data_IF_551659742242
#
_entry.id   IF_551659742242
#
_cell.length_a   1.000
_cell.length_b   1.000
_cell.length_c   1.000
_cell.angle_alpha   90.00
_cell.angle_beta   90.00
_cell.angle_gamma   90.00
#
_symmetry.space_group_name_H-M   'P 1'
#
loop_
_entity.id
_entity.type
_entity.pdbx_description
1 polymer ?
#
# COMPACT_ATOMS: atom_id res chain seq x y z
N UNK A 1 -24.51 8.99 55.13
CA UNK A 1 -25.29 8.69 53.63
C UNK A 1 -25.03 9.57 52.39
N UNK A 2 -25.15 10.82 52.48
CA UNK A 2 -24.40 11.84 51.36
C UNK A 2 -23.32 11.53 50.97
N UNK A 3 -21.99 11.12 51.07
CA UNK A 3 -21.23 10.76 50.53
C UNK A 3 -20.83 9.33 50.02
N UNK A 4 -21.76 8.69 50.06
CA UNK A 4 -21.66 7.25 50.18
C UNK A 4 -22.26 7.65 48.53
N UNK A 5 -23.72 8.46 47.81
CA UNK A 5 -24.12 8.68 47.14
C UNK A 5 -23.48 9.43 46.50
N UNK A 6 -22.29 10.29 46.25
CA UNK A 6 -21.20 10.95 45.60
C UNK A 6 -20.52 10.45 44.93
N UNK A 7 -20.12 9.53 45.74
CA UNK A 7 -18.99 8.14 45.44
C UNK A 7 -19.26 7.16 44.89
N UNK A 8 -20.68 6.52 44.63
CA UNK A 8 -21.34 5.77 43.79
C UNK A 8 -21.89 6.27 42.26
N UNK A 9 -22.42 7.90 42.16
CA UNK A 9 -22.51 8.76 40.95
C UNK A 9 -21.47 8.78 40.15
N UNK A 10 -20.12 8.87 41.67
CA UNK A 10 -18.70 9.46 40.52
C UNK A 10 -17.73 8.04 39.92
N UNK A 11 -18.38 6.87 39.97
CA UNK A 11 -18.13 5.08 39.80
C UNK A 11 -18.75 5.52 38.28
N UNK A 12 -19.98 5.66 38.48
CA UNK A 12 -20.51 5.47 36.93
C UNK A 12 -20.84 6.17 36.16
N UNK A 13 -20.03 7.57 36.09
CA UNK A 13 -19.52 8.29 34.91
C UNK A 13 -18.18 7.77 34.48
N UNK A 14 -17.25 6.90 35.06
CA UNK A 14 -16.46 6.38 34.80
C UNK A 14 -16.61 4.76 33.47
N UNK A 15 -17.68 4.46 34.28
CA UNK A 15 -17.90 3.12 32.74
C UNK A 15 -18.36 3.22 32.17
N UNK A 16 -18.23 3.97 30.57
CA UNK A 16 -18.92 3.11 30.06
C UNK A 16 -18.32 4.21 28.01
N UNK A 17 -16.78 4.75 28.16
CA UNK A 17 -16.14 5.63 27.33
C UNK A 17 -15.58 4.55 26.71
N UNK A 18 -16.04 4.33 25.28
CA UNK A 18 -14.89 3.46 24.57
C UNK A 18 -13.37 3.79 24.76
N UNK A 19 -12.66 3.12 24.71
CA UNK A 19 -11.29 2.95 24.68
C UNK A 19 -10.62 4.41 23.43
N UNK A 20 -10.33 5.23 23.85
CA UNK A 20 -9.59 5.98 22.46
C UNK A 20 -8.45 6.08 22.44
N UNK A 21 -7.72 5.38 21.32
CA UNK A 21 -6.06 5.12 21.34
C UNK A 21 -5.82 5.70 20.41
N UNK A 22 -4.09 6.49 20.51
CA UNK A 22 -3.52 6.90 19.49
C UNK A 22 -2.83 5.95 17.91
N UNK A 23 -2.94 6.16 17.29
CA UNK A 23 -2.73 5.93 16.35
C UNK A 23 -1.24 6.29 15.52
N UNK A 24 -0.50 6.05 15.52
CA UNK A 24 1.61 6.11 14.54
C UNK A 24 1.41 5.73 13.23
N UNK A 25 1.78 6.42 12.48
CA UNK A 25 1.65 6.27 11.03
C UNK A 25 2.60 5.37 10.70
N UNK A 26 2.83 4.45 9.64
CA UNK A 26 3.13 3.49 9.29
C UNK A 26 4.06 3.92 7.82
N UNK A 27 5.32 3.65 8.65
CA UNK A 27 6.50 3.94 7.48
C UNK A 27 6.54 3.11 6.62
N UNK A 28 6.35 3.53 4.80
CA UNK A 28 6.28 2.13 4.32
C UNK A 28 7.84 1.76 4.21
N UNK A 29 8.06 0.71 3.75
CA UNK A 29 9.31 0.33 3.46
C UNK A 29 9.85 0.62 2.08
N UNK A 30 10.31 1.47 1.70
CA UNK A 30 10.92 2.00 0.19
C UNK A 30 11.68 0.49 -0.02
N UNK A 31 11.38 0.12 -1.64
CA UNK A 31 11.88 -1.28 -2.33
C UNK A 31 12.55 0.11 -3.14
N UNK A 32 13.94 -0.04 -3.58
CA UNK A 32 15.27 0.54 -4.40
C UNK A 32 15.47 0.31 -6.03
N UNK A 33 15.28 1.42 -6.67
CA UNK A 33 15.58 1.56 -7.83
C UNK A 33 16.58 1.19 -8.82
N UNK A 34 16.71 -0.01 -9.23
CA UNK A 34 18.01 -1.01 -9.17
C UNK A 34 18.31 -0.83 -10.82
N UNK A 35 19.03 -0.04 -11.28
CA UNK A 35 19.66 0.03 -12.58
C UNK A 35 20.71 -0.59 -12.91
N UNK A 36 21.57 -1.11 -13.87
CA UNK A 36 22.52 -2.57 -13.65
C UNK A 36 23.30 -1.96 -15.51
N UNK A 37 23.31 -0.85 -15.59
CA UNK A 37 23.91 -0.32 -16.67
C UNK A 37 24.81 1.32 -17.05
N UNK A 38 25.48 1.22 -17.46
CA UNK A 38 26.16 2.87 -17.72
C UNK A 38 25.53 3.43 -19.08
N UNK A 39 25.48 4.84 -18.91
CA UNK A 39 25.10 5.74 -19.69
C UNK A 39 26.08 5.98 -20.74
N UNK A 40 27.30 5.90 -20.26
CA UNK A 40 28.57 6.16 -21.39
C UNK A 40 29.67 4.86 -21.38
N UNK A 41 30.00 4.80 -22.29
CA UNK A 41 31.56 3.89 -22.50
C UNK A 41 31.61 2.43 -22.67
N UNK A 42 31.70 1.40 -23.20
CA UNK A 42 31.80 0.53 -23.69
C UNK A 42 31.61 -0.43 -22.26
N UNK A 43 30.68 -1.26 -22.48
CA UNK A 43 30.12 -2.49 -21.14
C UNK A 43 30.54 -3.74 -21.48
N UNK A 44 30.95 -4.37 -20.36
CA UNK A 44 30.70 -6.29 -21.34
C UNK A 44 29.94 -6.56 -19.85
N UNK A 45 29.18 -7.69 -20.70
CA UNK A 45 28.20 -8.56 -20.01
C UNK A 45 28.73 -9.60 -20.56
N UNK A 46 28.34 -10.77 -19.34
CA UNK A 46 28.37 -12.22 -19.39
C UNK A 46 27.12 -12.88 -19.71
N UNK A 47 26.81 -14.32 -20.75
CA UNK A 47 25.27 -14.49 -21.01
C UNK A 47 24.58 -15.03 -20.03
N UNK A 48 23.08 -14.41 -20.09
CA UNK A 48 22.07 -14.47 -18.76
C UNK A 48 22.49 -12.92 -17.79
N UNK A 49 23.16 -12.35 -18.04
CA UNK A 49 23.06 -10.93 -17.75
C UNK A 49 22.34 -10.12 -18.35
N UNK A 50 22.03 -8.95 -17.85
CA UNK A 50 21.34 -7.81 -18.19
C UNK A 50 22.07 -6.75 -19.07
N UNK A 51 21.70 -6.55 -20.65
CA UNK A 51 22.53 -5.53 -20.62
C UNK A 51 21.89 -4.19 -20.36
N UNK A 52 20.40 -4.50 -20.41
CA UNK A 52 19.59 -3.29 -19.91
C UNK A 52 18.66 -3.71 -18.85
N UNK A 53 18.63 -3.25 -17.36
CA UNK A 53 17.82 -3.60 -16.67
C UNK A 53 17.55 -2.01 -15.69
N UNK A 54 15.77 -1.99 -15.66
CA UNK A 54 15.56 -0.80 -14.67
C UNK A 54 14.42 -1.98 -14.19
N UNK A 55 13.92 -1.33 -12.85
CA UNK A 55 13.35 -1.61 -11.82
C UNK A 55 12.58 -0.48 -10.80
N UNK A 56 10.92 0.01 -11.52
CA UNK A 56 10.76 0.97 -10.43
C UNK A 56 10.96 1.15 -9.20
N UNK A 57 10.70 1.80 -7.98
CA UNK A 57 10.38 1.49 -6.54
C UNK A 57 9.30 1.37 -6.39
N UNK A 58 8.85 0.72 -5.28
CA UNK A 58 7.69 0.12 -4.86
C UNK A 58 7.57 0.57 -3.29
N UNK A 59 6.24 1.33 -2.69
CA UNK A 59 6.22 1.25 -1.48
C UNK A 59 5.38 0.14 -0.55
N UNK A 60 6.12 -0.70 0.04
CA UNK A 60 5.33 -2.33 0.63
C UNK A 60 5.15 -1.48 2.07
N UNK A 61 3.67 -2.01 2.58
CA UNK A 61 3.41 -1.87 3.65
C UNK A 61 3.15 -3.41 4.17
N UNK A 62 3.32 -3.36 5.64
CA UNK A 62 2.22 -4.65 6.60
C UNK A 62 1.17 -4.52 6.12
N UNK A 63 0.74 -5.97 5.94
CA UNK A 63 -0.64 -6.49 5.16
C UNK A 63 -1.00 -8.18 5.86
N UNK A 64 -2.49 -8.32 5.81
CA UNK A 64 -2.36 -9.10 6.28
C UNK A 64 -3.70 -10.01 5.01
N UNK A 65 -4.06 -11.43 5.22
CA UNK A 65 -4.73 -12.01 4.24
C UNK A 65 -6.01 -13.30 5.29
N UNK A 66 -7.45 -12.80 5.18
CA UNK A 66 -8.25 -13.42 5.79
C UNK A 66 -7.76 -15.69 5.60
N UNK A 67 -7.98 -16.28 6.04
CA UNK A 67 -7.70 -17.68 5.51
C UNK A 67 -8.61 -18.51 5.39
N UNK A 68 -9.70 -17.71 6.45
CA UNK A 68 -11.27 -18.61 6.57
C UNK A 68 -12.18 -17.24 6.26
N UNK A 69 -13.04 -17.19 5.95
CA UNK A 69 -14.39 -16.50 6.48
C UNK A 69 -14.80 -16.22 8.31
N UNK A 70 -14.57 -15.24 8.46
CA UNK A 70 -14.87 -14.73 10.04
C UNK A 70 -15.81 -13.35 10.01
N UNK A 71 -16.84 -13.68 11.09
CA UNK A 71 -17.71 -12.66 11.40
C UNK A 71 -17.16 -11.80 12.82
N UNK A 72 -16.81 -11.13 12.93
CA UNK A 72 -16.64 -10.28 14.25
C UNK A 72 -18.29 -9.94 14.84
N UNK A 73 -17.41 -10.39 16.75
CA UNK A 73 -18.84 -9.52 17.41
C UNK A 73 -19.35 -8.75 16.75
N UNK A 74 -20.86 -8.07 17.03
CA UNK A 74 -21.17 -6.87 17.07
C UNK A 74 -20.78 -5.98 17.81
N UNK A 75 -20.51 -4.81 17.37
CA UNK A 75 -19.78 -3.53 18.13
C UNK A 75 -20.71 -3.07 19.13
N UNK A 76 -20.84 -3.67 20.77
CA UNK A 76 -21.54 -3.18 21.29
C UNK A 76 -20.82 -1.84 22.48
N UNK A 77 -19.77 -1.37 22.74
CA UNK A 77 -19.38 -0.34 22.60
C UNK A 77 -19.75 1.35 22.15
N UNK A 78 -20.44 0.87 21.02
CA UNK A 78 -20.82 1.87 20.23
C UNK A 78 -22.23 1.96 20.04
N UNK A 79 -22.93 1.10 20.45
CA UNK A 79 -24.56 1.01 20.56
C UNK A 79 -24.91 -0.32 21.43
N UNK A 80 -25.93 -0.26 22.65
CA UNK A 80 -26.10 -1.21 23.73
C UNK A 80 -26.53 -2.11 22.56
N UNK A 81 -27.44 -1.90 21.31
CA UNK A 81 -27.75 -3.16 20.76
C UNK A 81 -26.73 -3.95 19.92
N UNK A 82 -25.34 -3.67 19.53
CA UNK A 82 -24.85 -4.28 19.10
C UNK A 82 -24.71 -3.93 17.65
N UNK A 83 -24.08 -3.19 17.49
CA UNK A 83 -23.60 -2.91 15.67
C UNK A 83 -23.40 -3.89 14.90
N UNK A 84 -24.05 -4.41 13.84
CA UNK A 84 -23.20 -5.37 12.74
C UNK A 84 -22.10 -4.87 12.03
N UNK A 85 -21.60 -6.12 12.68
CA UNK A 85 -19.51 -5.83 11.58
C UNK A 85 -19.66 -6.29 10.40
N UNK A 86 -19.65 -5.78 9.55
CA UNK A 86 -19.05 -7.10 8.63
C UNK A 86 -18.52 -8.17 8.26
N UNK A 87 -19.17 -8.79 7.83
CA UNK A 87 -18.09 -10.17 7.55
C UNK A 87 -16.52 -10.22 6.68
N UNK A 88 -16.13 -10.37 7.24
CA UNK A 88 -14.35 -10.67 7.12
C UNK A 88 -14.21 -12.26 6.40
N UNK A 89 -14.30 -12.11 4.82
CA UNK A 89 -14.31 -13.21 4.08
C UNK A 89 -12.76 -13.53 3.85
N UNK A 90 -13.00 -14.94 3.46
CA UNK A 90 -11.63 -15.47 2.85
C UNK A 90 -10.86 -14.83 2.17
N UNK A 91 -9.43 -15.02 1.84
CA UNK A 91 -8.74 -13.77 1.02
C UNK A 91 -8.99 -12.38 1.06
N UNK A 92 -9.89 -11.89 1.47
CA UNK A 92 -9.76 -10.50 1.65
C UNK A 92 -8.58 -10.13 2.27
N UNK A 93 -7.78 -8.72 1.58
CA UNK A 93 -6.39 -8.47 1.72
C UNK A 93 -6.68 -7.03 2.58
N UNK A 94 -6.02 -6.68 3.94
CA UNK A 94 -6.15 -5.87 4.88
C UNK A 94 -4.56 -5.63 5.04
N UNK A 95 -4.14 -3.83 4.62
CA UNK A 95 -2.99 -3.27 4.50
C UNK A 95 -2.96 -2.40 5.73
N UNK A 96 -2.31 -2.14 6.71
CA UNK A 96 -1.94 -1.35 7.61
C UNK A 96 -1.68 0.07 6.88
N UNK A 97 -2.50 1.15 7.70
CA UNK A 97 -2.76 2.17 7.93
C UNK A 97 -2.00 2.93 8.91
N UNK A 98 -2.13 2.59 9.97
CA UNK A 98 -1.90 2.55 11.01
C UNK A 98 -0.98 1.97 11.98
N UNK A 99 0.37 1.86 13.40
CA UNK A 99 0.77 1.31 14.61
C UNK A 99 0.17 1.66 15.59
N UNK A 100 -0.32 1.05 15.91
CA UNK A 100 -0.51 0.87 17.64
C UNK A 100 0.93 0.95 18.56
N UNK A 101 0.83 1.67 19.94
CA UNK A 101 1.85 1.80 20.64
C UNK A 101 1.47 1.42 21.83
N UNK A 102 2.56 1.13 22.66
CA UNK A 102 1.90 1.06 23.99
C UNK A 102 2.25 2.13 24.82
N UNK A 103 0.96 2.06 25.77
CA UNK A 103 0.24 1.21 26.80
C UNK A 103 -1.02 0.89 25.91
N UNK A 104 -1.67 1.35 24.42
CA UNK A 104 -2.48 1.34 23.77
C UNK A 104 -3.01 0.11 22.94
N UNK A 105 -1.83 -0.37 22.65
CA UNK A 105 -2.00 -1.97 22.25
C UNK A 105 -0.45 -2.36 21.04
N UNK A 106 -0.02 -3.62 20.68
CA UNK A 106 0.94 -3.62 19.75
C UNK A 106 0.89 -4.23 18.51
N UNK A 107 0.84 -3.66 17.36
CA UNK A 107 -0.01 -3.86 16.53
C UNK A 107 -0.28 -2.93 15.24
N UNK A 108 -1.03 -3.20 14.47
CA UNK A 108 -1.24 -2.31 13.57
C UNK A 108 -3.20 -2.20 13.14
N UNK A 109 -3.65 -0.94 12.95
CA UNK A 109 -4.75 -0.66 12.38
C UNK A 109 -4.35 -0.82 10.91
N UNK A 110 -5.66 -1.95 10.37
CA UNK A 110 -5.61 -2.52 9.14
C UNK A 110 -6.66 -2.06 8.38
N UNK A 111 -7.05 -1.42 6.99
CA UNK A 111 -8.18 -1.12 6.61
C UNK A 111 -7.94 -2.15 4.91
N UNK A 112 -9.55 -2.89 4.41
CA UNK A 112 -9.46 -3.72 3.58
C UNK A 112 -9.16 -2.97 2.05
N UNK A 113 -8.23 -3.31 1.37
CA UNK A 113 -7.97 -2.67 0.28
C UNK A 113 -8.77 -2.53 -1.27
N UNK A 114 -9.76 -3.70 -0.83
CA UNK A 114 -10.66 -3.36 -2.20
C UNK A 114 -12.31 -3.40 -1.82
N UNK A 115 -12.94 -3.93 -0.77
CA UNK A 115 -13.62 -3.80 -0.37
C UNK A 115 -13.97 -2.39 1.00
N UNK A 116 -14.35 -1.67 1.16
CA UNK A 116 -14.04 -0.85 2.47
C UNK A 116 -15.71 -0.92 3.11
N UNK A 117 -15.99 -1.84 3.54
CA UNK A 117 -17.19 -2.21 4.69
C UNK A 117 -17.17 -1.08 5.01
N UNK A 118 -18.90 -0.85 5.66
CA UNK A 118 -19.33 0.26 5.98
C UNK A 118 -19.88 -0.19 7.44
N UNK A 119 -20.00 0.32 8.32
CA UNK A 119 -20.69 0.11 9.35
C UNK A 119 -21.62 1.50 9.30
N UNK A 120 -23.01 1.02 9.09
CA UNK A 120 -24.14 2.14 9.22
C UNK A 120 -25.02 1.98 10.28
N UNK A 121 -25.04 2.91 10.90
CA UNK A 121 -25.96 3.06 12.51
C UNK A 121 -26.89 3.89 12.00
N UNK A 122 -27.19 4.89 10.98
CA UNK A 122 -28.38 5.55 10.28
C UNK A 122 -27.77 6.27 9.00
N UNK A 123 -28.76 6.94 8.06
CA UNK A 123 -28.55 7.37 7.21
C UNK A 123 -26.91 8.29 7.26
N UNK A 124 -27.00 9.43 8.42
CA UNK A 124 -26.06 10.02 8.58
C UNK A 124 -25.07 9.38 9.18
N UNK A 125 -24.64 8.87 9.99
CA UNK A 125 -23.63 7.61 10.49
C UNK A 125 -23.41 6.42 9.81
N UNK A 126 -22.08 6.36 8.87
CA UNK A 126 -21.50 5.62 8.97
C UNK A 126 -19.84 5.65 8.79
N UNK A 127 -19.55 4.77 9.01
CA UNK A 127 -18.07 4.50 9.35
C UNK A 127 -17.44 2.94 9.03
N UNK A 128 -16.14 3.81 7.76
CA UNK A 128 -15.24 2.73 7.38
C UNK A 128 -15.00 1.71 8.88
N UNK A 129 -14.89 0.42 8.24
CA UNK A 129 -14.57 -0.87 9.28
C UNK A 129 -12.92 -0.97 9.08
N UNK A 130 -12.75 -0.99 10.23
CA UNK A 130 -11.14 -1.52 10.49
C UNK A 130 -11.05 -2.87 11.12
N UNK A 131 -9.51 -3.59 11.41
CA UNK A 131 -9.37 -3.95 12.15
C UNK A 131 -7.94 -4.14 12.70
N UNK A 132 -8.14 -4.31 13.78
CA UNK A 132 -6.91 -4.48 14.71
C UNK A 132 -5.94 -5.99 14.86
N UNK A 133 -5.17 -5.71 14.32
CA UNK A 133 -4.02 -7.06 13.86
C UNK A 133 -2.72 -6.98 14.69
N UNK A 134 -2.42 -7.56 15.77
CA UNK A 134 -1.28 -7.61 16.04
C UNK A 134 0.05 -8.11 15.29
N UNK A 135 1.23 -7.85 15.38
CA UNK A 135 2.73 -8.10 14.75
C UNK A 135 2.58 -9.20 14.28
N UNK A 136 2.08 -10.61 14.78
CA UNK A 136 2.35 -11.59 14.47
C UNK A 136 1.01 -12.30 13.51
N UNK A 137 -0.21 -11.51 13.64
CA UNK A 137 -1.05 -11.21 12.45
C UNK A 137 -2.53 -12.26 13.39
N UNK A 138 -2.42 -12.16 14.70
CA UNK A 138 -3.67 -12.46 15.38
C UNK A 138 -4.29 -10.84 15.27
N UNK A 139 -5.34 -11.15 14.59
CA UNK A 139 -6.77 -9.81 15.14
C UNK A 139 -7.42 -10.00 16.62
N UNK A 140 -7.59 -8.78 16.89
CA UNK A 140 -8.38 -8.62 18.28
C UNK A 140 -9.29 -8.06 18.55
N UNK A 141 -9.67 -7.42 17.82
CA UNK A 141 -10.66 -6.41 17.44
C UNK A 141 -10.80 -5.47 16.39
N UNK A 142 -11.72 -4.60 16.25
CA UNK A 142 -12.14 -3.43 15.56
C UNK A 142 -11.86 -2.30 15.58
N UNK A 143 -12.13 -1.37 14.94
CA UNK A 143 -11.77 0.56 15.00
C UNK A 143 -12.71 0.80 13.71
N UNK A 144 -12.96 2.22 14.23
CA UNK A 144 -13.51 3.07 13.34
C UNK A 144 -12.88 3.82 12.36
N UNK A 145 -11.98 3.25 11.14
CA UNK A 145 -11.15 4.61 10.83
C UNK A 145 -11.80 5.67 9.58
N UNK A 146 -11.95 6.71 9.54
CA UNK A 146 -12.56 7.74 9.02
C UNK A 146 -13.89 7.60 9.07
N UNK A 147 -14.45 8.68 9.21
CA UNK A 147 -16.08 8.80 8.70
C UNK A 147 -16.16 9.42 7.65
N UNK A 148 -16.61 8.57 6.66
CA UNK A 148 -16.67 8.77 5.23
C UNK A 148 -17.59 10.09 4.75
N UNK A 149 -18.52 10.59 5.50
CA UNK A 149 -18.98 11.76 5.37
C UNK A 149 -17.57 13.20 5.78
N UNK A 150 -16.52 12.71 6.70
CA UNK A 150 -15.64 13.32 6.56
C UNK A 150 -14.36 13.80 5.80
N UNK A 151 -14.53 12.64 4.70
CA UNK A 151 -14.06 12.60 3.59
C UNK A 151 -14.89 13.47 2.20
N UNK A 152 -15.90 12.97 2.30
CA UNK A 152 -17.76 14.11 1.11
C UNK A 152 -17.55 15.57 1.73
N UNK A 153 -17.14 15.75 3.06
CA UNK A 153 -17.77 16.96 3.41
C UNK A 153 -16.21 18.06 2.91
N UNK A 154 -15.25 17.51 3.13
CA UNK A 154 -13.80 18.14 2.30
C UNK A 154 -13.53 17.93 1.13
N UNK A 155 -14.38 17.25 0.18
CA UNK A 155 -13.72 16.89 -1.11
C UNK A 155 -14.49 18.06 -2.17
N UNK A 156 -16.05 18.01 -1.40
CA UNK A 156 -17.38 18.46 -2.22
C UNK A 156 -17.05 20.39 -1.78
N UNK A 157 -16.48 20.62 -0.73
CA UNK A 157 -16.38 21.59 -0.11
C UNK A 157 -15.52 22.73 0.32
N UNK A 158 -14.44 22.89 -0.88
CA UNK A 158 -12.72 23.45 -0.47
C UNK A 158 -13.26 24.90 0.19
N UNK A 159 -13.47 25.33 1.06
CA UNK A 159 -13.80 27.40 1.23
C UNK A 159 -14.49 28.00 2.13
N UNK A 160 -14.97 27.39 2.98
CA UNK A 160 -15.79 27.53 4.12
C UNK A 160 -15.41 27.14 5.61
N UNK A 161 -14.93 28.04 5.90
CA UNK A 161 -14.15 28.44 7.49
C UNK A 161 -15.26 27.71 8.91
N UNK A 162 -15.55 26.42 8.43
CA UNK A 162 -16.90 25.87 9.42
C UNK A 162 -16.62 25.99 10.93
N UNK A 163 -15.22 26.39 11.30
CA UNK A 163 -15.75 26.72 13.35
C UNK A 163 -16.78 27.59 13.42
N UNK A 164 -17.16 28.24 12.44
CA UNK A 164 -18.08 29.11 13.04
C UNK A 164 -19.26 28.80 13.17
N UNK A 165 -19.80 27.77 12.58
CA UNK A 165 -21.58 27.35 12.10
C UNK A 165 -21.64 26.51 12.69
N UNK A 166 -20.72 25.36 13.39
CA UNK A 166 -21.02 24.37 14.14
C UNK A 166 -21.93 24.85 15.20
N UNK A 167 -22.77 24.01 15.87
CA UNK A 167 -23.21 23.77 16.72
C UNK A 167 -22.45 23.55 18.02
N UNK A 168 -22.34 24.47 18.69
CA UNK A 168 -21.32 25.48 19.96
C UNK A 168 -20.73 24.20 20.75
N UNK A 169 -21.14 22.84 20.58
CA UNK A 169 -21.00 22.08 21.40
C UNK A 169 -19.96 20.37 21.13
N UNK A 170 -19.55 20.60 19.69
CA UNK A 170 -18.53 19.61 19.44
C UNK A 170 -17.17 20.04 18.80
N UNK A 171 -16.32 20.60 19.85
CA UNK A 171 -15.40 21.60 19.31
C UNK A 171 -14.28 20.63 19.53
N UNK A 172 -13.81 19.60 18.96
CA UNK A 172 -13.04 19.22 18.30
C UNK A 172 -11.56 20.20 17.98
N UNK A 173 -10.93 20.94 18.79
CA UNK A 173 -9.62 21.66 18.67
C UNK A 173 -8.76 21.32 18.85
N UNK A 174 -7.79 20.53 18.16
CA UNK A 174 -7.00 20.33 18.69
C UNK A 174 -5.91 20.16 16.82
N UNK A 175 -4.68 20.44 17.40
CA UNK A 175 -3.69 20.50 16.08
C UNK A 175 -3.18 19.27 15.25
N UNK A 176 -3.71 18.38 15.51
CA UNK A 176 -3.80 16.92 15.45
C UNK A 176 -4.39 16.90 13.85
N UNK A 177 -5.58 17.36 13.57
CA UNK A 177 -6.34 17.09 12.23
C UNK A 177 -5.80 17.27 11.03
N UNK A 178 -4.45 18.35 11.61
CA UNK A 178 -4.36 18.78 9.70
C UNK A 178 -3.11 18.63 8.91
N UNK A 179 -2.63 17.15 10.39
CA UNK A 179 -1.36 16.03 9.65
C UNK A 179 -2.21 14.56 8.98
N UNK A 180 -3.94 14.03 9.38
CA UNK A 180 -4.29 13.23 9.10
C UNK A 180 -4.33 13.18 7.62
N UNK A 181 -4.61 14.02 7.15
CA UNK A 181 -4.73 13.86 5.60
C UNK A 181 -3.66 13.70 4.78
N UNK A 182 -2.95 12.36 4.32
CA UNK A 182 -1.86 12.35 2.77
C UNK A 182 -1.61 10.77 2.97
N UNK A 183 -1.11 10.37 4.25
CA UNK A 183 -0.39 8.57 4.07
C UNK A 183 0.11 8.75 5.82
N UNK A 184 -0.65 7.82 6.14
CA UNK A 184 -0.21 7.77 7.67
C UNK A 184 -0.87 8.20 8.61
N UNK A 185 -1.89 7.42 9.38
CA UNK A 185 -3.03 7.93 10.29
C UNK A 185 -2.15 8.57 11.70
N UNK A 186 -1.91 9.79 11.78
CA UNK A 186 -2.22 10.75 13.00
C UNK A 186 -3.21 11.06 13.55
N UNK A 187 -3.98 10.59 14.57
CA UNK A 187 -4.74 10.78 15.07
C UNK A 187 -5.32 9.47 16.28
N UNK A 188 -6.65 9.79 16.87
CA UNK A 188 -7.14 9.18 17.55
C UNK A 188 -8.54 8.19 17.35
N UNK A 189 -8.41 7.08 17.39
CA UNK A 189 -9.88 6.19 16.48
C UNK A 189 -10.37 5.39 18.13
N UNK A 190 -11.40 5.07 18.11
CA UNK A 190 -12.10 4.24 18.84
C UNK A 190 -11.93 2.51 18.42
N UNK A 191 -11.40 1.76 19.64
CA UNK A 191 -11.58 1.17 19.31
C UNK A 191 -12.24 -0.30 20.30
N UNK A 192 -12.84 -1.25 19.87
CA UNK A 192 -13.48 -2.46 20.38
C UNK A 192 -12.92 -3.78 20.30
N UNK A 193 -11.77 -4.00 21.58
CA UNK A 193 -11.39 -5.25 21.59
C UNK A 193 -12.33 -6.32 21.72
N UNK A 194 -12.32 -7.47 21.34
CA UNK A 194 -12.88 -8.29 21.29
C UNK A 194 -12.73 -9.10 22.52
N UNK A 195 -13.66 -9.55 23.07
CA UNK A 195 -13.53 -10.71 24.77
C UNK A 195 -13.08 -12.09 24.01
N UNK A 196 -13.66 -12.30 22.80
CA UNK A 196 -13.11 -13.67 22.56
C UNK A 196 -11.80 -13.53 21.28
N UNK A 197 -10.94 -14.03 21.39
CA UNK A 197 -9.54 -14.12 20.50
C UNK A 197 -10.41 -14.97 19.27
N UNK A 198 -10.15 -14.70 18.04
CA UNK A 198 -10.54 -15.23 16.74
C UNK A 198 -9.36 -16.83 16.65
N UNK A 199 -9.90 -17.68 16.03
CA UNK A 199 -9.34 -19.04 15.67
C UNK A 199 -7.46 -18.41 15.25
N UNK A 200 -6.61 -19.25 15.89
CA UNK A 200 -5.27 -18.96 15.51
C UNK A 200 -5.09 -19.26 14.02
N UNK A 201 -4.56 -17.88 13.52
CA UNK A 201 -4.20 -18.08 12.14
C UNK A 201 -5.14 -17.62 11.01
N UNK A 202 -6.19 -16.83 11.44
CA UNK A 202 -7.26 -16.29 10.93
C UNK A 202 -6.69 -15.54 9.85
N UNK A 203 -5.55 -14.68 10.38
CA UNK A 203 -4.82 -13.97 9.08
C UNK A 203 -3.34 -14.48 8.83
N UNK A 204 -2.99 -14.20 7.63
CA UNK A 204 -1.63 -14.81 7.52
C UNK A 204 -0.91 -13.25 6.97
N UNK A 205 0.44 -13.10 7.74
CA UNK A 205 1.16 -11.95 7.35
C UNK A 205 1.21 -11.84 5.72
N UNK A 206 1.30 -11.35 4.99
CA UNK A 206 1.46 -10.40 3.83
C UNK A 206 1.94 -9.15 3.43
N UNK A 207 3.21 -8.85 2.72
CA UNK A 207 3.75 -7.54 2.28
C UNK A 207 2.59 -7.32 1.18
N UNK A 208 1.87 -6.36 1.33
CA UNK A 208 0.70 -5.27 0.48
C UNK A 208 1.54 -4.26 -0.30
N UNK A 209 1.53 -4.17 -1.44
CA UNK A 209 2.10 -3.35 -2.16
C UNK A 209 1.25 -2.25 -2.64
N UNK A 210 1.18 -1.01 -1.59
CA UNK A 210 0.64 0.26 -2.02
C UNK A 210 0.95 0.84 -3.24
N UNK A 211 0.42 0.78 -4.45
CA UNK A 211 0.31 1.36 -5.88
C UNK A 211 1.27 2.03 -6.00
N UNK A 212 2.55 1.51 -5.79
CA UNK A 212 3.79 1.89 -6.30
C UNK A 212 4.08 0.51 -6.92
N UNK A 213 3.88 0.15 -8.10
CA UNK A 213 4.13 -1.10 -8.53
C UNK A 213 5.37 -1.32 -8.92
N UNK A 214 6.45 -2.29 -8.84
CA UNK A 214 7.80 -2.94 -9.31
C UNK A 214 7.69 -3.25 -10.79
N UNK A 215 7.18 -1.56 -11.84
CA UNK A 215 7.55 -2.20 -13.14
C UNK A 215 8.90 -2.35 -13.91
N UNK A 216 9.41 -3.70 -13.91
CA UNK A 216 10.85 -3.59 -14.23
C UNK A 216 11.11 -4.51 -15.94
N UNK A 217 12.12 -3.87 -16.57
CA UNK A 217 12.17 -4.19 -17.80
C UNK A 217 13.95 -4.37 -17.63
N UNK A 218 13.99 -5.59 -18.36
CA UNK A 218 15.16 -6.06 -19.20
C UNK A 218 15.34 -6.84 -20.47
N UNK A 219 17.02 -6.23 -20.71
CA UNK A 219 17.01 -6.73 -22.00
C UNK A 219 18.59 -7.58 -21.24
N UNK A 220 17.94 -8.95 -21.85
CA UNK A 220 19.37 -10.17 -21.28
C UNK A 220 19.83 -10.36 -22.28
N UNK A 221 21.19 -10.71 -22.68
CA UNK A 221 22.06 -11.47 -24.03
C UNK A 221 22.23 -12.77 -23.44
N UNK A 222 21.59 -13.44 -24.35
CA UNK A 222 21.53 -14.59 -24.75
C UNK A 222 22.31 -16.05 -25.16
N UNK A 223 23.15 -14.67 -25.75
CA UNK A 223 24.55 -15.51 -26.40
C UNK A 223 24.27 -15.06 -27.61
N UNK A 224 25.83 -15.81 -29.05
CA UNK A 224 25.63 -15.33 -30.49
C UNK A 224 25.38 -16.70 -31.12
N UNK A 225 25.01 -17.09 -32.04
CA UNK A 225 25.70 -18.11 -32.80
C UNK A 225 25.70 -17.59 -34.40
N UNK A 226 26.95 -17.65 -35.10
CA UNK A 226 27.13 -17.27 -36.35
C UNK A 226 27.04 -15.66 -36.44
N UNK A 227 26.57 -14.80 -37.23
CA UNK A 227 26.45 -13.48 -36.97
C UNK A 227 24.90 -13.32 -36.18
N UNK A 228 24.48 -14.22 -35.74
CA UNK A 228 22.88 -13.84 -35.30
C UNK A 228 22.76 -13.74 -33.64
N UNK A 229 22.95 -13.04 -32.73
CA UNK A 229 22.26 -12.35 -32.09
C UNK A 229 21.19 -13.00 -31.04
N UNK A 230 20.61 -13.35 -29.78
CA UNK A 230 19.83 -13.71 -29.28
C UNK A 230 19.88 -13.03 -28.04
N UNK A 231 18.78 -12.30 -27.71
CA UNK A 231 18.21 -11.80 -26.11
C UNK A 231 16.88 -12.01 -25.93
N UNK A 232 16.45 -11.81 -24.83
CA UNK A 232 15.84 -12.09 -23.80
C UNK A 232 14.97 -10.76 -23.37
N UNK A 233 14.26 -10.25 -23.38
CA UNK A 233 13.26 -8.85 -23.75
C UNK A 233 12.25 -9.77 -22.32
N UNK A 234 12.17 -9.15 -20.95
CA UNK A 234 11.68 -9.26 -20.12
C UNK A 234 10.61 -7.79 -19.35
N UNK A 235 9.48 -7.56 -19.47
CA UNK A 235 8.63 -6.75 -18.98
C UNK A 235 7.79 -7.97 -17.75
N UNK A 236 7.89 -6.83 -16.68
CA UNK A 236 7.24 -7.60 -15.34
C UNK A 236 5.81 -7.86 -15.74
N UNK A 237 5.33 -8.54 -15.69
CA UNK A 237 3.49 -9.39 -15.87
C UNK A 237 3.52 -9.67 -17.60
N UNK A 238 4.93 -9.86 -18.29
CA UNK A 238 4.51 -10.53 -19.70
C UNK A 238 5.71 -11.55 -19.35
N UNK A 239 4.88 -12.19 -20.24
CA UNK A 239 5.87 -13.56 -21.43
C UNK A 239 7.19 -13.07 -21.79
N UNK A 240 8.22 -13.68 -21.03
CA UNK A 240 9.72 -13.55 -22.18
C UNK A 240 9.64 -13.53 -23.35
N UNK A 241 10.31 -12.35 -24.15
CA UNK A 241 10.24 -12.81 -25.32
C UNK A 241 11.82 -13.01 -25.97
N UNK A 242 11.72 -13.40 -26.49
CA UNK A 242 13.45 -13.91 -27.41
C UNK A 242 13.36 -13.20 -28.16
N UNK A 243 14.36 -12.04 -29.08
CA UNK A 243 14.81 -11.43 -30.14
C UNK A 243 16.13 -12.16 -30.79
N UNK A 244 15.78 -11.93 -31.67
CA UNK A 244 17.40 -12.16 -32.57
C UNK A 244 17.31 -11.30 -33.14
N UNK A 245 18.93 -11.17 -33.69
CA UNK A 245 19.40 -9.62 -34.73
C UNK A 245 20.61 -10.36 -35.23
N UNK A 246 20.49 -9.94 -36.78
CA UNK A 246 22.16 -10.42 -37.63
C UNK A 246 22.93 -9.25 -37.73
N UNK A 247 24.25 -9.15 -36.86
CA UNK A 247 24.93 -8.12 -36.85
C UNK A 247 25.60 -8.08 -38.11
N UNK A 248 25.51 -8.72 -39.41
CA UNK A 248 25.80 -8.37 -40.68
C UNK A 248 24.92 -7.13 -41.45
N UNK A 249 23.61 -6.80 -40.92
CA UNK A 249 22.93 -5.79 -41.45
C UNK A 249 23.38 -4.36 -40.47
N UNK A 250 23.14 -4.68 -39.02
CA UNK A 250 23.74 -3.77 -38.50
C UNK A 250 24.01 -4.34 -37.03
N UNK A 251 25.14 -2.84 -36.69
CA UNK A 251 25.70 -3.27 -35.42
C UNK A 251 25.44 -2.23 -34.27
N UNK A 252 23.78 -2.05 -34.79
CA UNK A 252 23.11 -0.82 -33.85
C UNK A 252 21.61 -1.99 -33.56
N UNK A 253 21.37 -2.11 -32.14
CA UNK A 253 20.23 -2.92 -31.79
C UNK A 253 19.24 -2.13 -30.77
N UNK A 254 18.15 -1.72 -31.71
CA UNK A 254 16.88 -1.47 -30.66
C UNK A 254 15.88 -2.18 -29.94
N UNK A 255 15.39 -2.09 -28.59
CA UNK A 255 14.70 -2.89 -28.22
C UNK A 255 13.87 -2.21 -26.86
N UNK A 256 12.61 -2.17 -27.46
CA UNK A 256 11.75 -1.45 -26.51
C UNK A 256 11.98 0.10 -26.33
N UNK A 257 12.60 0.50 -26.74
CA UNK A 257 12.69 2.05 -26.97
C UNK A 257 14.50 2.21 -26.38
N UNK A 258 15.18 1.25 -26.12
CA UNK A 258 16.59 0.89 -25.55
C UNK A 258 17.43 0.84 -26.87
N UNK A 259 18.78 1.70 -27.30
CA UNK A 259 19.21 1.49 -28.52
C UNK A 259 20.84 1.17 -27.88
N UNK A 260 21.39 0.17 -28.35
CA UNK A 260 22.61 0.14 -28.24
C UNK A 260 23.51 -0.45 -29.03
N UNK A 261 24.76 -0.14 -29.42
CA UNK A 261 25.93 -0.68 -30.57
C UNK A 261 26.41 -1.59 -29.86
N UNK A 262 26.35 -2.69 -30.73
CA UNK A 262 27.70 -4.11 -30.37
C UNK A 262 28.60 -3.74 -31.06
N UNK A 263 29.53 -3.60 -29.83
CA UNK A 263 30.99 -3.82 -30.12
C UNK A 263 32.07 -5.05 -30.54
N UNK A 264 31.68 -5.66 -29.72
CA UNK A 264 31.86 -7.01 -30.26
C UNK A 264 30.94 -8.18 -29.24
N UNK A 265 30.82 -9.66 -29.19
CA UNK A 265 30.27 -10.38 -28.98
C UNK A 265 30.91 -11.88 -29.50
N UNK A 266 30.22 -12.70 -28.37
CA UNK A 266 31.02 -13.98 -28.66
C UNK A 266 29.56 -14.90 -27.90
N UNK A 267 29.52 -16.59 -28.15
CA UNK A 267 28.40 -17.17 -27.31
C UNK A 267 28.30 -16.81 -25.78
N UNK A 268 29.32 -16.14 -25.23
CA UNK A 268 29.64 -15.83 -23.53
C UNK A 268 28.91 -14.75 -23.12
N UNK A 269 29.46 -14.00 -23.49
CA UNK A 269 30.05 -12.49 -23.31
C UNK A 269 29.32 -11.74 -24.35
N UNK A 270 28.81 -10.23 -24.07
CA UNK A 270 28.72 -9.26 -25.00
C UNK A 270 29.71 -7.83 -24.48
N UNK A 271 30.33 -7.09 -25.56
CA UNK A 271 30.44 -5.40 -24.89
C UNK A 271 29.72 -4.84 -26.33
N UNK A 272 29.14 -3.50 -25.43
CA UNK A 272 28.18 -2.80 -26.23
C UNK A 272 28.80 -1.59 -25.72
N UNK A 273 27.71 -0.42 -26.07
CA UNK A 273 27.58 0.84 -25.61
C UNK A 273 26.04 1.34 -25.80
N UNK A 274 25.50 2.03 -24.83
CA UNK A 274 24.00 2.15 -24.88
C UNK A 274 24.58 3.80 -25.72
N UNK A 275 23.25 4.18 -26.26
CA UNK A 275 23.22 5.07 -27.60
C UNK A 275 22.33 5.59 -27.73
N UNK A 276 20.80 5.28 -26.66
CA UNK A 276 19.96 5.61 -26.09
C UNK A 276 20.34 6.91 -25.43
N UNK A 277 20.47 8.03 -26.09
CA UNK A 277 20.20 9.73 -24.74
C UNK A 277 19.39 9.11 -23.76
N UNK A 278 20.23 9.85 -22.73
CA UNK A 278 19.89 9.87 -21.68
C UNK A 278 18.16 10.30 -20.93
N UNK A 279 18.01 11.42 -21.49
CA UNK A 279 16.85 12.27 -21.12
C UNK A 279 15.82 11.43 -22.08
N UNK A 280 16.10 10.50 -22.78
CA UNK A 280 15.01 9.62 -23.54
C UNK A 280 14.41 8.12 -22.93
N UNK A 281 16.10 7.92 -22.16
CA UNK A 281 15.81 6.54 -20.99
C UNK A 281 14.82 7.38 -19.99
N UNK A 282 15.40 8.34 -19.52
CA UNK A 282 14.02 9.02 -18.34
C UNK A 282 12.45 9.03 -18.44
N UNK A 283 12.32 9.91 -19.95
CA UNK A 283 11.22 9.79 -20.19
C UNK A 283 10.28 8.56 -20.29
N UNK A 284 10.97 7.75 -20.76
CA UNK A 284 10.56 6.47 -20.55
C UNK A 284 10.08 5.48 -19.17
N UNK A 285 11.15 6.18 -18.51
CA UNK A 285 10.59 5.73 -16.94
C UNK A 285 9.67 6.71 -16.64
N UNK A 286 9.37 8.02 -16.75
CA UNK A 286 8.22 8.42 -16.44
C UNK A 286 6.96 8.08 -16.94
N UNK A 287 7.08 7.67 -18.31
CA UNK A 287 5.75 7.30 -18.93
C UNK A 287 5.13 5.74 -18.37
N UNK A 288 6.21 5.26 -18.14
CA UNK A 288 5.74 4.07 -16.96
C UNK A 288 5.28 3.99 -15.86
N UNK A 289 5.76 5.14 -14.82
CA UNK A 289 4.80 5.63 -13.91
C UNK A 289 3.42 6.43 -14.28
N UNK A 290 3.60 7.11 -15.66
CA UNK A 290 2.39 7.39 -15.91
C UNK A 290 1.00 6.46 -15.89
N UNK A 291 1.63 5.54 -16.29
CA UNK A 291 0.68 4.51 -16.92
C UNK A 291 0.15 3.70 -15.41
N UNK A 292 1.05 3.32 -14.72
CA UNK A 292 0.60 3.29 -13.67
C UNK A 292 -0.48 3.75 -12.32
N UNK A 293 -0.33 5.12 -12.42
CA UNK A 293 -1.17 5.98 -11.99
C UNK A 293 -2.46 5.82 -12.54
N UNK A 294 -2.04 5.65 -13.74
CA UNK A 294 -3.92 5.86 -14.79
C UNK A 294 -3.96 4.32 -14.59
N UNK A 295 -3.61 3.16 -14.81
CA UNK A 295 -4.61 1.67 -13.88
C UNK A 295 -4.83 1.35 -12.88
N UNK A 296 -3.93 2.08 -11.83
CA UNK A 296 -4.54 1.84 -10.42
C UNK A 296 -6.29 2.89 -10.12
N UNK A 297 -6.35 3.81 -11.01
CA UNK A 297 -7.12 4.70 -11.24
C UNK A 297 -8.71 4.05 -11.81
N UNK A 298 -8.43 3.15 -12.96
CA UNK A 298 -9.51 2.54 -13.48
C UNK A 298 -9.78 1.60 -12.46
N UNK A 299 -9.25 0.94 -12.09
CA UNK A 299 -9.52 -0.38 -10.69
C UNK A 299 -10.03 0.02 -9.41
N UNK A 300 -10.25 0.85 -9.47
CA UNK A 300 -10.78 1.75 -8.33
C UNK A 300 -12.74 2.52 -9.13
#
# INVERSE_FOLDING_TARGET
MRRFLAALSAVILLAGCAPLVTIWPVEPEKIELLDSFQYEGVQERMTGEPVFHYMLNAKARPGFIATEDFQPPPDTNHSPGGLPVPLIKAGSEWVAVGSLREPDGNGYICMNVKERPMIVYSPALAWEFCLLVDKEGAAYGTAFCEDEDARRFRKEWPGKDYAKDLPRELNYRTTMDKHAGHSGAVGAVFIQPWDKKPPKGLFKTRKIYSAELLIGRSIVYAGKTGSVLRFIYREWLQQDMELTFDIRESNLIGISGIQFEVVDATSSSIKFKIITPTERIKEMQDEQEQRLKEKDMRDI
#
